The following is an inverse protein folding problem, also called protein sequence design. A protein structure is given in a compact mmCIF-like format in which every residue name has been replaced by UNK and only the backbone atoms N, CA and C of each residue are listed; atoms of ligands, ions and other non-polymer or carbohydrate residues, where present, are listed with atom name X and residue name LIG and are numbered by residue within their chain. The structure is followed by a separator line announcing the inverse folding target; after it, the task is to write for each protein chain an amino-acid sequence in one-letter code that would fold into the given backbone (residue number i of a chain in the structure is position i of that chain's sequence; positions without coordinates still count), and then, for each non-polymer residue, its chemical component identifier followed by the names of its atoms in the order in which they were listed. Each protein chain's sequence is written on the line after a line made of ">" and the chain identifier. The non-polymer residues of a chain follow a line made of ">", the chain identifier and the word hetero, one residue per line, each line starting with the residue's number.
data_IF_734159032649
#
_entry.id   IF_734159032649
#
_cell.length_a   1.000
_cell.length_b   1.000
_cell.length_c   1.000
_cell.angle_alpha   90.00
_cell.angle_beta   90.00
_cell.angle_gamma   90.00
#
_symmetry.space_group_name_H-M   'P 1'
#
loop_
_entity.id
_entity.type
_entity.pdbx_description
1 polymer ?
#
# COMPACT_ATOMS: atom_id res chain seq x y z
N UNK A 1 -54.17 58.67 -42.22
CA UNK A 1 -55.28 58.09 -42.98
C UNK A 1 -54.60 56.80 -43.99
N UNK A 2 -55.29 55.76 -43.25
CA UNK A 2 -55.04 54.84 -44.70
C UNK A 2 -53.69 54.02 -44.35
N UNK A 3 -53.27 53.15 -44.03
CA UNK A 3 -54.06 51.03 -44.26
C UNK A 3 -53.21 49.95 -43.71
N UNK A 4 -54.06 49.46 -43.13
CA UNK A 4 -53.58 48.01 -42.57
C UNK A 4 -52.95 46.97 -43.95
N UNK A 5 -52.41 46.34 -43.61
CA UNK A 5 -52.29 45.22 -43.98
C UNK A 5 -51.94 43.97 -43.20
N UNK A 6 -52.61 42.64 -43.09
CA UNK A 6 -53.00 41.64 -42.63
C UNK A 6 -51.89 40.05 -42.86
N UNK A 7 -51.14 39.77 -42.44
CA UNK A 7 -50.71 38.16 -42.53
C UNK A 7 -49.80 37.62 -43.68
N UNK A 8 -48.80 36.89 -43.41
CA UNK A 8 -48.88 35.19 -43.48
C UNK A 8 -47.94 34.65 -43.05
N UNK A 9 -48.65 33.86 -42.17
CA UNK A 9 -47.74 32.61 -41.48
C UNK A 9 -46.82 31.91 -42.58
N UNK A 10 -45.80 31.26 -42.13
CA UNK A 10 -45.48 30.20 -42.37
C UNK A 10 -43.50 30.10 -42.24
N UNK A 11 -43.06 29.53 -41.29
CA UNK A 11 -41.97 28.75 -41.17
C UNK A 11 -42.15 28.72 -39.93
N UNK A 12 -42.37 26.81 -39.70
CA UNK A 12 -41.50 26.57 -38.60
C UNK A 12 -40.14 26.09 -38.94
N UNK A 13 -39.08 26.80 -38.27
CA UNK A 13 -37.60 26.23 -38.89
C UNK A 13 -37.00 26.72 -37.38
N UNK A 14 -36.78 25.85 -36.22
CA UNK A 14 -35.84 26.01 -35.42
C UNK A 14 -34.47 26.83 -35.52
N UNK A 15 -35.11 28.04 -35.00
CA UNK A 15 -33.64 29.04 -35.15
C UNK A 15 -33.57 29.45 -34.05
N UNK A 16 -32.83 29.89 -32.91
CA UNK A 16 -32.20 30.86 -31.91
C UNK A 16 -33.06 30.43 -30.36
N UNK A 17 -32.53 30.27 -29.66
CA UNK A 17 -32.09 30.87 -27.99
C UNK A 17 -32.54 32.40 -28.36
N UNK A 18 -33.89 33.09 -27.99
CA UNK A 18 -34.08 34.75 -27.89
C UNK A 18 -33.12 35.17 -27.08
N UNK A 19 -31.82 35.82 -27.32
CA UNK A 19 -30.94 36.73 -26.90
C UNK A 19 -31.81 37.85 -25.83
N UNK A 20 -31.86 37.57 -24.73
CA UNK A 20 -32.15 38.53 -23.81
C UNK A 20 -31.31 38.54 -22.31
N UNK A 21 -29.78 38.23 -22.25
CA UNK A 21 -29.05 38.14 -21.31
C UNK A 21 -27.74 39.13 -21.74
N UNK A 22 -27.72 40.00 -21.77
CA UNK A 22 -26.30 40.86 -22.10
C UNK A 22 -25.29 39.78 -21.26
N UNK A 23 -24.03 39.61 -21.23
CA UNK A 23 -22.81 38.96 -20.70
C UNK A 23 -22.93 37.51 -19.86
N UNK A 24 -23.78 36.00 -20.53
CA UNK A 24 -23.00 35.35 -20.54
C UNK A 24 -24.17 33.91 -20.48
N UNK A 25 -24.25 33.15 -20.99
CA UNK A 25 -25.09 31.90 -20.81
C UNK A 25 -24.82 31.40 -22.46
N UNK A 26 -23.40 31.10 -22.20
CA UNK A 26 -23.10 29.70 -22.99
C UNK A 26 -21.24 30.54 -23.71
N UNK A 27 -20.42 30.71 -22.47
CA UNK A 27 -19.09 30.86 -22.50
C UNK A 27 -18.11 29.36 -21.79
N UNK A 28 -17.23 29.33 -22.68
CA UNK A 28 -16.47 28.36 -22.17
C UNK A 28 -15.70 28.31 -20.69
N UNK A 29 -15.40 27.29 -20.28
CA UNK A 29 -15.19 27.52 -18.52
C UNK A 29 -15.93 27.75 -17.34
N UNK A 30 -16.87 27.63 -18.12
CA UNK A 30 -18.13 27.97 -16.59
C UNK A 30 -18.40 26.83 -15.99
N UNK A 31 -18.03 25.76 -16.33
CA UNK A 31 -17.98 24.37 -15.59
C UNK A 31 -19.87 23.79 -16.21
N UNK A 32 -20.39 24.40 -17.09
CA UNK A 32 -22.11 23.92 -17.44
C UNK A 32 -21.49 23.43 -18.93
N UNK A 33 -22.08 22.60 -19.30
CA UNK A 33 -22.11 22.25 -20.84
C UNK A 33 -23.53 22.79 -21.33
N UNK A 34 -23.23 24.08 -22.00
CA UNK A 34 -24.63 24.42 -22.85
C UNK A 34 -24.44 25.66 -24.03
N UNK A 35 -25.44 25.91 -24.65
CA UNK A 35 -25.06 26.44 -26.23
C UNK A 35 -24.88 25.27 -27.13
N UNK A 36 -23.89 25.86 -27.79
CA UNK A 36 -22.97 24.81 -28.52
C UNK A 36 -22.02 23.77 -28.07
N UNK A 37 -21.49 23.76 -26.74
CA UNK A 37 -20.54 23.37 -26.19
C UNK A 37 -20.28 22.00 -26.13
N UNK A 38 -19.59 21.13 -26.62
CA UNK A 38 -18.84 20.03 -26.52
C UNK A 38 -18.72 19.17 -25.42
N UNK A 39 -17.93 19.91 -24.65
CA UNK A 39 -17.00 19.86 -23.17
C UNK A 39 -17.12 20.95 -22.35
N UNK A 40 -16.62 20.83 -21.42
CA UNK A 40 -15.92 21.71 -20.14
C UNK A 40 -14.60 20.99 -20.04
N UNK A 41 -13.85 21.94 -19.30
CA UNK A 41 -12.53 21.62 -18.92
C UNK A 41 -12.41 20.46 -17.67
N UNK A 42 -13.44 20.33 -16.94
CA UNK A 42 -13.92 19.99 -16.11
C UNK A 42 -14.83 18.05 -16.39
N UNK A 43 -15.30 18.64 -17.38
CA UNK A 43 -16.87 18.06 -17.88
C UNK A 43 -16.10 17.62 -19.32
N UNK A 44 -15.43 16.29 -19.29
CA UNK A 44 -15.09 15.22 -20.34
C UNK A 44 -15.99 14.34 -20.38
N UNK A 45 -17.37 14.59 -21.43
CA UNK A 45 -17.99 13.12 -21.25
C UNK A 45 -17.84 11.91 -22.59
N UNK A 46 -17.01 12.01 -23.51
CA UNK A 46 -16.53 11.71 -24.57
C UNK A 46 -15.10 10.94 -23.88
N UNK A 47 -14.67 10.05 -24.90
CA UNK A 47 -13.09 9.46 -24.32
C UNK A 47 -12.42 9.33 -26.20
N UNK A 48 -11.23 9.69 -26.15
CA UNK A 48 -10.47 9.22 -27.13
C UNK A 48 -11.18 7.84 -28.21
N UNK A 49 -11.42 6.81 -27.18
CA UNK A 49 -12.02 5.99 -27.99
C UNK A 49 -13.62 6.68 -28.99
N UNK A 50 -14.25 7.41 -28.61
CA UNK A 50 -15.02 8.05 -28.69
C UNK A 50 -15.27 8.35 -30.73
N UNK A 51 -13.81 8.48 -30.80
CA UNK A 51 -13.13 9.54 -31.86
C UNK A 51 -12.75 8.51 -32.81
N UNK A 52 -12.31 7.23 -32.74
CA UNK A 52 -11.35 6.58 -32.65
C UNK A 52 -10.25 6.21 -32.49
N UNK A 53 -9.84 7.03 -31.97
CA UNK A 53 -8.28 6.54 -31.19
C UNK A 53 -8.05 5.23 -30.20
N UNK A 54 -6.93 4.46 -30.27
CA UNK A 54 -6.95 3.44 -29.52
C UNK A 54 -7.41 3.96 -27.92
N UNK A 55 -6.58 5.55 -27.79
CA UNK A 55 -6.57 5.59 -26.16
C UNK A 55 -5.99 7.31 -26.01
N UNK A 56 -5.37 7.59 -25.15
CA UNK A 56 -5.06 9.26 -24.47
C UNK A 56 -5.91 9.97 -23.64
N UNK A 57 -5.70 11.26 -23.19
CA UNK A 57 -6.59 12.38 -22.77
C UNK A 57 -7.45 12.72 -23.43
N UNK A 58 -8.32 13.11 -23.94
CA UNK A 58 -9.44 13.83 -24.23
C UNK A 58 -9.75 15.02 -23.96
N UNK A 59 -9.10 16.24 -24.15
CA UNK A 59 -8.96 17.29 -23.52
C UNK A 59 -10.16 18.54 -23.98
N UNK A 60 -10.66 19.29 -23.32
CA UNK A 60 -11.41 20.28 -23.60
C UNK A 60 -10.66 21.68 -24.26
N UNK A 61 -10.55 22.00 -25.53
CA UNK A 61 -10.22 23.45 -26.16
C UNK A 61 -10.93 24.66 -25.48
N UNK A 62 -10.03 25.89 -25.29
CA UNK A 62 -10.65 27.05 -24.89
C UNK A 62 -11.93 27.34 -25.59
N UNK A 63 -11.94 26.80 -26.96
CA UNK A 63 -13.46 27.12 -27.64
C UNK A 63 -14.77 25.85 -27.61
N UNK A 64 -14.41 25.57 -26.61
CA UNK A 64 -14.94 24.37 -25.76
C UNK A 64 -15.65 23.29 -26.80
N UNK A 65 -14.71 22.57 -27.61
CA UNK A 65 -14.81 21.89 -28.40
C UNK A 65 -13.71 20.65 -27.68
N UNK A 66 -13.78 19.18 -28.56
CA UNK A 66 -13.08 18.60 -27.63
C UNK A 66 -11.90 18.16 -28.54
N UNK A 67 -10.82 18.49 -28.19
CA UNK A 67 -9.28 18.07 -27.90
C UNK A 67 -8.57 16.97 -28.19
N UNK A 68 -8.34 16.68 -29.20
CA UNK A 68 -8.21 15.00 -29.70
C UNK A 68 -6.26 15.17 -29.68
N UNK A 69 -5.78 16.09 -29.86
CA UNK A 69 -4.16 16.00 -29.80
C UNK A 69 -3.48 15.49 -29.24
N UNK A 70 -4.12 14.79 -27.56
CA UNK A 70 -3.37 13.94 -26.72
C UNK A 70 -3.56 12.73 -26.86
N UNK A 71 -4.78 12.29 -27.81
CA UNK A 71 -4.98 10.93 -27.79
C UNK A 71 -4.18 10.22 -29.21
N UNK A 72 -3.60 9.11 -29.33
CA UNK A 72 -3.00 8.38 -30.01
C UNK A 72 -3.46 6.88 -30.36
N UNK A 73 -3.11 6.60 -31.64
CA UNK A 73 -3.32 5.75 -32.27
C UNK A 73 -2.30 4.49 -31.97
N UNK A 74 -2.98 2.61 -31.89
CA UNK A 74 -1.94 1.88 -31.69
C UNK A 74 -0.99 1.26 -32.15
N UNK A 75 -0.70 2.03 -33.16
CA UNK A 75 0.65 2.09 -33.84
C UNK A 75 1.55 2.87 -33.02
N UNK A 76 1.31 3.81 -32.17
CA UNK A 76 2.38 5.07 -31.72
C UNK A 76 2.50 4.14 -30.23
N UNK A 77 2.20 3.06 -29.85
CA UNK A 77 2.71 2.53 -29.09
C UNK A 77 3.46 1.38 -28.82
N UNK A 78 5.17 1.39 -28.94
CA UNK A 78 5.85 0.43 -28.90
C UNK A 78 6.29 0.28 -27.43
N UNK A 79 6.13 -0.88 -26.82
CA UNK A 79 6.57 -1.03 -25.61
C UNK A 79 7.52 -2.22 -25.69
N UNK A 80 8.73 -1.93 -25.18
CA UNK A 80 10.51 -2.70 -24.90
C UNK A 80 11.27 -1.79 -26.07
N UNK A 81 11.10 -0.34 -25.98
CA UNK A 81 11.83 0.29 -26.92
C UNK A 81 12.86 1.47 -25.86
N UNK A 82 12.52 1.38 -24.45
CA UNK A 82 13.62 1.78 -23.57
C UNK A 82 13.01 3.29 -23.84
N UNK A 83 11.96 3.88 -23.95
CA UNK A 83 11.71 5.38 -23.90
C UNK A 83 9.73 5.04 -23.70
N UNK A 84 8.96 5.72 -22.58
CA UNK A 84 8.23 5.73 -22.62
C UNK A 84 7.67 6.76 -23.44
N UNK A 85 6.47 6.36 -24.09
CA UNK A 85 6.03 7.28 -25.10
C UNK A 85 4.62 7.61 -25.04
N UNK A 86 3.58 8.23 -25.97
CA UNK A 86 2.30 8.44 -25.48
C UNK A 86 1.37 6.38 -25.16
N UNK A 87 0.59 7.20 -24.01
CA UNK A 87 0.11 6.12 -23.90
C UNK A 87 0.70 4.89 -22.88
N UNK A 88 1.72 4.78 -22.65
CA UNK A 88 2.80 4.32 -21.72
C UNK A 88 2.90 4.81 -20.61
N UNK A 89 3.37 3.97 -19.25
CA UNK A 89 3.30 4.17 -18.37
C UNK A 89 4.82 4.02 -17.44
N UNK A 90 5.85 3.12 -18.74
CA UNK A 90 7.04 2.66 -18.06
C UNK A 90 7.02 2.00 -19.30
N UNK A 91 8.81 1.96 -19.69
CA UNK A 91 8.94 0.44 -20.79
C UNK A 91 10.25 0.34 -20.55
N UNK A 92 10.55 -1.28 -19.99
CA UNK A 92 11.46 -1.76 -19.88
C UNK A 92 11.80 -1.46 -18.59
N UNK A 93 13.26 -1.09 -18.35
CA UNK A 93 13.57 -0.46 -17.08
C UNK A 93 13.52 0.94 -16.58
N UNK A 94 12.62 1.64 -17.56
CA UNK A 94 12.44 2.70 -17.84
C UNK A 94 11.41 3.26 -16.90
N UNK A 95 11.05 3.32 -15.43
CA UNK A 95 9.49 3.61 -14.90
C UNK A 95 9.44 4.55 -14.45
N UNK A 96 9.54 5.88 -15.13
CA UNK A 96 9.73 6.66 -14.86
C UNK A 96 9.65 7.48 -13.10
N UNK A 97 10.97 6.76 -12.54
CA UNK A 97 11.13 7.19 -10.88
C UNK A 97 9.89 5.93 -10.01
N UNK A 98 9.41 5.46 -10.68
CA UNK A 98 8.46 4.52 -10.13
C UNK A 98 9.02 3.51 -8.76
N UNK A 99 8.69 2.95 -7.84
CA UNK A 99 9.23 1.61 -7.26
C UNK A 99 7.80 0.85 -6.89
N UNK A 100 8.11 -0.22 -6.43
CA UNK A 100 7.09 -1.10 -5.33
C UNK A 100 6.36 -0.17 -4.50
N UNK A 101 6.96 0.30 -3.57
CA UNK A 101 6.58 1.26 -2.56
C UNK A 101 5.96 2.46 -2.60
N UNK A 102 6.23 3.43 -4.09
CA UNK A 102 5.78 4.63 -4.35
C UNK A 102 4.23 4.40 -4.79
N UNK A 103 4.23 3.11 -5.51
CA UNK A 103 2.74 2.52 -6.37
C UNK A 103 2.22 2.25 -5.09
N UNK A 104 1.97 1.27 -4.38
CA UNK A 104 1.11 0.58 -3.18
C UNK A 104 2.30 0.56 -2.10
N UNK A 105 1.85 1.35 -0.92
CA UNK A 105 2.50 1.36 0.67
C UNK A 105 2.65 0.09 1.11
N UNK A 106 1.70 -0.63 1.03
CA UNK A 106 1.73 -2.12 1.32
C UNK A 106 3.53 -2.88 0.89
N UNK A 107 3.92 -2.61 -0.02
CA UNK A 107 5.28 -3.41 -0.61
C UNK A 107 6.22 -2.70 0.04
N UNK A 108 7.30 -3.71 0.83
CA UNK A 108 8.24 -3.17 1.81
C UNK A 108 9.28 -2.80 0.79
N UNK A 109 9.52 -3.75 -0.74
CA UNK A 109 10.23 -3.65 -1.45
C UNK A 109 10.05 -4.44 -2.74
N UNK A 110 11.06 -4.55 -3.56
CA UNK A 110 11.57 -5.64 -4.81
C UNK A 110 11.66 -4.81 -5.70
N UNK A 111 12.01 -5.52 -7.20
CA UNK A 111 12.10 -4.51 -8.15
C UNK A 111 10.62 -4.84 -8.56
N UNK A 112 10.44 -3.72 -9.12
CA UNK A 112 8.88 -3.22 -10.12
C UNK A 112 9.44 -3.58 -11.16
N UNK A 113 8.40 -4.26 -11.97
CA UNK A 113 8.82 -4.12 -13.37
C UNK A 113 7.48 -3.53 -14.73
N UNK A 114 7.59 -3.28 -15.95
CA UNK A 114 6.69 -2.94 -16.65
C UNK A 114 6.21 -3.99 -17.56
N UNK A 115 5.11 -4.10 -17.39
CA UNK A 115 4.22 -4.82 -17.81
C UNK A 115 4.46 -5.29 -19.59
N UNK A 116 3.92 -6.13 -20.21
CA UNK A 116 4.18 -6.57 -21.84
C UNK A 116 3.10 -5.44 -22.70
N UNK A 117 2.20 -4.90 -21.88
CA UNK A 117 1.17 -3.90 -23.06
C UNK A 117 1.71 -2.38 -22.64
N UNK A 118 2.83 -1.80 -21.78
CA UNK A 118 3.20 -0.52 -21.28
C UNK A 118 2.10 0.08 -20.81
N UNK A 119 0.91 -0.40 -20.11
CA UNK A 119 0.31 0.16 -19.75
C UNK A 119 -0.45 -0.09 -18.51
N UNK A 120 0.79 -0.67 -17.98
CA UNK A 120 0.16 -1.24 -16.22
C UNK A 120 1.84 -1.78 -15.85
N UNK A 121 1.80 -2.03 -14.96
CA UNK A 121 2.50 -2.04 -13.99
C UNK A 121 3.02 -3.88 -13.26
N UNK A 122 3.76 -4.59 -13.67
CA UNK A 122 4.20 -5.83 -13.49
C UNK A 122 4.62 -5.94 -11.25
N UNK A 123 3.97 -6.31 -10.95
CA UNK A 123 4.41 -6.37 -8.92
C UNK A 123 4.84 -7.53 -9.00
N UNK A 124 4.96 -8.84 -9.63
CA UNK A 124 5.37 -9.88 -9.39
C UNK A 124 6.77 -10.05 -8.71
N UNK A 125 7.53 -9.26 -9.17
CA UNK A 125 8.59 -8.66 -8.63
C UNK A 125 8.34 -8.19 -7.20
N UNK A 126 7.76 -7.44 -6.96
CA UNK A 126 7.33 -6.90 -5.35
C UNK A 126 7.44 -7.55 -4.52
N UNK A 127 7.50 -7.88 -3.11
CA UNK A 127 7.40 -7.77 -2.14
C UNK A 127 6.73 -7.22 -1.04
N UNK A 128 5.50 -7.83 -0.96
CA UNK A 128 5.11 -6.78 0.66
C UNK A 128 5.27 -7.99 1.68
N UNK A 129 4.98 -7.82 2.64
CA UNK A 129 4.82 -8.06 4.35
C UNK A 129 3.92 -9.53 4.39
N UNK A 130 3.32 -9.97 2.91
CA UNK A 130 2.75 -10.91 2.68
C UNK A 130 3.41 -12.31 2.49
N UNK A 131 3.04 -13.10 3.15
CA UNK A 131 3.08 -14.81 3.51
C UNK A 131 4.25 -14.93 2.61
N UNK A 132 6.27 -14.01 2.10
CA UNK A 132 7.33 -14.32 1.79
C UNK A 132 8.68 -13.72 2.67
N UNK A 133 8.54 -14.31 3.95
CA UNK A 133 9.87 -14.46 4.31
C UNK A 133 10.76 -15.37 3.61
N UNK A 134 11.31 -15.34 2.25
CA UNK A 134 12.18 -16.03 2.00
C UNK A 134 13.97 -15.40 2.20
N UNK A 135 13.67 -14.57 3.06
CA UNK A 135 14.88 -14.23 3.30
C UNK A 135 15.22 -15.08 4.47
N UNK A 136 16.22 -16.27 4.44
CA UNK A 136 16.55 -16.94 5.62
C UNK A 136 17.15 -15.51 6.51
N UNK A 137 16.53 -15.41 7.57
CA UNK A 137 17.15 -14.96 8.98
C UNK A 137 18.15 -15.89 9.07
N UNK A 138 19.51 -15.65 9.03
CA UNK A 138 20.58 -16.14 9.10
C UNK A 138 20.33 -17.24 10.10
N UNK A 139 20.00 -18.38 10.00
CA UNK A 139 19.71 -19.51 11.28
C UNK A 139 20.64 -19.05 12.20
N UNK A 140 20.23 -18.43 13.55
CA UNK A 140 20.31 -17.86 14.81
C UNK A 140 20.52 -19.37 15.39
N UNK A 141 21.27 -20.03 15.17
CA UNK A 141 21.58 -21.82 15.14
C UNK A 141 20.67 -22.13 16.27
N UNK A 142 19.82 -22.74 16.14
CA UNK A 142 19.11 -24.11 16.99
C UNK A 142 20.23 -24.61 17.81
N UNK A 143 20.63 -23.44 19.20
CA UNK A 143 21.37 -24.10 19.72
C UNK A 143 21.28 -24.70 20.80
N UNK A 144 20.94 -25.51 21.43
CA UNK A 144 20.40 -26.41 22.58
C UNK A 144 20.27 -25.51 23.77
N UNK A 145 19.39 -24.43 23.67
CA UNK A 145 18.80 -23.44 25.13
C UNK A 145 17.28 -24.25 25.61
N UNK A 146 16.66 -24.24 24.69
CA UNK A 146 15.26 -24.97 25.44
C UNK A 146 15.02 -26.12 24.24
N UNK A 147 15.19 -27.28 24.89
CA UNK A 147 15.15 -28.53 24.17
C UNK A 147 13.62 -29.03 23.81
N UNK A 148 12.89 -28.15 24.26
CA UNK A 148 10.96 -28.61 24.28
C UNK A 148 10.41 -27.36 23.33
N UNK A 149 10.02 -27.40 22.20
CA UNK A 149 9.48 -26.50 21.65
C UNK A 149 7.79 -26.76 21.50
N UNK A 150 6.94 -27.88 22.68
CA UNK A 150 5.74 -28.31 22.38
C UNK A 150 5.01 -26.63 22.33
N UNK A 151 4.09 -26.68 21.88
CA UNK A 151 2.91 -25.21 21.59
C UNK A 151 2.23 -25.28 22.76
N UNK A 152 2.29 -23.91 23.28
CA UNK A 152 1.46 -23.73 24.85
C UNK A 152 2.49 -24.18 25.95
N UNK A 153 3.55 -24.23 26.03
CA UNK A 153 4.21 -24.75 26.55
C UNK A 153 4.61 -23.35 27.92
N UNK A 154 4.80 -22.03 27.05
CA UNK A 154 5.15 -21.15 27.43
C UNK A 154 3.96 -19.75 28.01
N UNK A 155 3.53 -20.02 28.80
CA UNK A 155 2.24 -18.90 28.58
C UNK A 155 2.38 -17.86 29.98
N UNK A 156 2.51 -16.47 29.41
CA UNK A 156 3.00 -15.62 30.81
C UNK A 156 1.65 -14.88 31.16
N UNK A 157 1.10 -15.67 31.75
CA UNK A 157 -0.06 -15.65 32.67
C UNK A 157 0.25 -14.50 33.42
N UNK A 158 1.08 -13.77 34.30
CA UNK A 158 1.29 -12.91 34.82
C UNK A 158 1.26 -11.64 33.75
N UNK A 159 1.91 -11.70 33.02
CA UNK A 159 1.79 -10.73 32.29
C UNK A 159 0.72 -10.52 31.31
N UNK A 160 0.05 -10.99 31.17
CA UNK A 160 -1.25 -11.17 30.40
C UNK A 160 -2.29 -12.17 30.91
N UNK A 161 -2.99 -11.62 31.06
CA UNK A 161 -4.17 -12.85 32.33
C UNK A 161 -4.96 -13.48 31.66
N UNK A 162 -5.33 -12.98 30.39
CA UNK A 162 -6.06 -13.82 29.14
C UNK A 162 -5.58 -14.62 29.06
N UNK A 163 -4.34 -15.01 29.04
CA UNK A 163 -3.21 -16.36 28.35
C UNK A 163 -2.79 -15.71 26.57
N UNK A 164 -1.70 -16.29 26.64
CA UNK A 164 -1.03 -16.43 24.98
C UNK A 164 -1.27 -17.52 24.61
N UNK A 165 -1.84 -18.11 23.94
CA UNK A 165 -2.49 -19.37 23.35
C UNK A 165 -2.55 -19.89 22.09
N UNK A 166 -1.10 -19.73 21.34
CA UNK A 166 -0.83 -19.77 19.93
C UNK A 166 0.28 -20.66 19.97
N UNK A 167 1.12 -20.66 18.82
CA UNK A 167 2.13 -21.51 18.42
C UNK A 167 3.48 -20.14 18.95
N UNK A 168 4.63 -20.77 19.94
CA UNK A 168 5.50 -19.90 20.47
C UNK A 168 6.92 -20.07 19.36
N UNK A 169 8.09 -19.56 19.53
CA UNK A 169 8.80 -19.46 18.62
C UNK A 169 9.87 -18.06 19.78
N UNK A 170 10.92 -19.14 19.81
CA UNK A 170 11.83 -18.70 21.15
C UNK A 170 13.27 -18.29 20.57
N UNK A 171 13.83 -16.98 21.08
CA UNK A 171 15.13 -16.24 20.55
C UNK A 171 15.80 -16.43 22.01
N UNK A 172 17.08 -16.44 22.05
CA UNK A 172 17.58 -16.62 23.19
C UNK A 172 18.25 -14.65 22.80
N UNK A 173 18.44 -13.80 24.26
CA UNK A 173 18.97 -13.25 24.04
C UNK A 173 20.18 -12.61 24.80
N UNK A 174 21.04 -11.69 24.72
CA UNK A 174 21.87 -11.19 25.67
C UNK A 174 22.28 -9.90 25.76
N UNK A 175 22.32 -9.39 26.78
CA UNK A 175 22.53 -7.30 27.01
C UNK A 175 23.65 -7.40 27.52
N UNK A 176 24.64 -6.60 27.28
CA UNK A 176 25.76 -6.43 28.06
C UNK A 176 25.44 -5.06 28.77
N UNK A 177 26.17 -5.08 30.54
CA UNK A 177 25.91 -4.09 31.21
C UNK A 177 26.03 -2.90 30.65
N UNK A 178 24.75 -2.04 30.87
CA UNK A 178 25.66 -0.36 30.34
C UNK A 178 24.52 -0.55 28.55
N UNK A 179 24.14 -1.40 28.46
CA UNK A 179 23.36 -1.55 27.07
C UNK A 179 21.82 -1.69 27.45
N UNK A 180 21.21 -1.10 26.27
CA UNK A 180 19.56 -1.54 25.69
C UNK A 180 19.14 -2.24 24.56
N UNK A 181 18.06 -3.33 24.81
CA UNK A 181 18.09 -3.51 23.27
C UNK A 181 16.36 -2.99 22.65
N UNK A 182 16.36 -2.33 21.70
CA UNK A 182 14.69 -1.78 21.15
C UNK A 182 14.70 -3.48 20.04
N UNK A 183 13.65 -3.96 20.14
CA UNK A 183 12.93 -5.46 19.54
C UNK A 183 11.45 -4.54 18.95
N UNK A 184 11.33 -4.50 17.41
CA UNK A 184 10.34 -4.69 16.39
C UNK A 184 10.28 -5.76 16.16
N UNK A 185 9.06 -6.62 16.77
CA UNK A 185 8.72 -7.41 15.66
C UNK A 185 7.13 -7.23 15.21
N UNK A 186 7.45 -7.42 13.87
CA UNK A 186 6.65 -7.89 12.82
C UNK A 186 5.63 -8.90 12.45
N UNK A 187 4.56 -9.55 12.64
CA UNK A 187 4.22 -11.15 11.99
C UNK A 187 2.58 -10.74 11.07
N UNK A 188 2.35 -11.49 10.46
CA UNK A 188 1.38 -11.71 9.13
C UNK A 188 0.19 -12.11 10.05
N UNK A 189 0.23 -12.30 11.73
CA UNK A 189 -0.79 -13.10 12.57
C UNK A 189 -1.20 -11.85 13.55
N UNK A 190 -1.71 -12.17 14.27
CA UNK A 190 -2.05 -11.42 15.72
C UNK A 190 -0.98 -12.27 16.66
N UNK A 191 0.19 -11.27 17.21
CA UNK A 191 0.95 -12.11 18.21
C UNK A 191 1.16 -11.34 19.51
N UNK A 192 1.47 -12.29 20.73
CA UNK A 192 2.30 -11.84 21.67
C UNK A 192 3.92 -11.88 21.63
N UNK A 193 4.36 -11.12 21.97
CA UNK A 193 5.85 -10.57 22.65
C UNK A 193 5.92 -10.61 23.87
N UNK A 194 6.67 -11.42 24.71
CA UNK A 194 7.17 -11.34 25.60
C UNK A 194 8.45 -11.78 25.84
N UNK A 195 9.43 -11.74 27.42
CA UNK A 195 10.70 -11.84 27.57
C UNK A 195 9.97 -13.00 29.10
N UNK A 196 11.07 -13.88 29.13
CA UNK A 196 11.30 -14.83 30.16
C UNK A 196 12.64 -15.09 30.24
N UNK A 197 13.15 -15.25 31.91
CA UNK A 197 14.46 -15.59 32.40
C UNK A 197 14.93 -16.79 32.22
N UNK A 198 14.39 -17.74 31.79
CA UNK A 198 14.98 -19.22 31.17
C UNK A 198 13.86 -20.01 30.46
N UNK A 199 14.21 -21.11 30.31
CA UNK A 199 13.53 -22.06 29.66
C UNK A 199 12.51 -23.15 30.43
N UNK A 200 12.89 -22.74 31.99
CA UNK A 200 12.03 -23.79 33.02
C UNK A 200 10.81 -22.62 33.50
N UNK A 201 10.76 -21.72 33.29
CA UNK A 201 9.67 -20.79 33.39
C UNK A 201 8.70 -20.96 32.55
N UNK A 202 7.62 -22.17 31.99
CA UNK A 202 6.61 -22.62 31.38
C UNK A 202 5.52 -21.88 31.48
N UNK A 203 5.13 -21.97 32.67
CA UNK A 203 4.32 -21.00 33.14
C UNK A 203 3.98 -19.90 33.12
N UNK A 204 5.01 -19.07 32.13
CA UNK A 204 5.35 -17.71 32.67
C UNK A 204 5.34 -16.80 33.45
N UNK A 205 5.11 -17.74 34.70
CA UNK A 205 5.22 -16.68 36.21
C UNK A 205 6.71 -15.83 36.60
N UNK A 206 6.24 -14.63 36.45
CA UNK A 206 7.55 -13.63 36.30
C UNK A 206 7.84 -13.36 35.16
N UNK A 207 7.00 -13.06 33.78
CA UNK A 207 7.31 -12.80 32.63
C UNK A 207 7.83 -11.11 33.05
N UNK A 208 8.66 -11.00 32.51
CA UNK A 208 9.80 -9.81 32.57
C UNK A 208 9.23 -8.41 31.94
N UNK A 209 8.69 -8.51 31.01
CA UNK A 209 7.99 -7.97 29.87
C UNK A 209 7.03 -8.24 28.76
N UNK A 210 6.12 -7.74 28.53
CA UNK A 210 5.09 -8.32 27.18
C UNK A 210 4.53 -7.51 26.50
N UNK A 211 4.19 -7.43 25.36
CA UNK A 211 3.08 -6.49 24.65
C UNK A 211 2.65 -7.16 23.38
N UNK A 212 1.32 -6.87 23.49
CA UNK A 212 0.05 -7.21 22.86
C UNK A 212 -0.49 -5.77 22.26
N UNK A 213 -0.37 -5.37 21.68
CA UNK A 213 -0.95 -3.98 20.78
C UNK A 213 -1.60 -4.74 20.07
N UNK A 214 -2.77 -5.27 19.63
CA UNK A 214 -4.06 -5.19 18.71
C UNK A 214 -3.72 -3.86 17.41
N UNK A 215 -3.04 -4.03 17.03
CA UNK A 215 -2.48 -3.04 15.31
C UNK A 215 -3.24 -3.70 14.10
N UNK A 216 -3.83 -2.98 13.68
CA UNK A 216 -3.99 -3.05 12.27
C UNK A 216 -3.09 -3.62 11.55
N UNK A 217 -3.44 -4.79 10.62
CA UNK A 217 -2.45 -5.61 9.99
C UNK A 217 -1.51 -4.53 9.11
N UNK A 218 0.00 -4.25 9.30
CA UNK A 218 0.90 -5.85 10.08
C UNK A 218 1.05 -5.74 11.14
N UNK A 219 0.53 -6.80 11.81
CA UNK A 219 0.70 -6.85 13.20
C UNK A 219 2.12 -6.24 13.86
N UNK A 220 2.64 -5.55 14.50
CA UNK A 220 3.77 -4.97 14.94
C UNK A 220 3.53 -4.82 16.69
N UNK A 221 4.59 -5.80 17.28
CA UNK A 221 4.98 -5.64 18.59
C UNK A 221 6.58 -4.92 19.08
N UNK A 222 6.44 -3.45 19.79
CA UNK A 222 7.65 -3.64 19.97
C UNK A 222 7.83 -3.20 21.73
N UNK A 223 9.29 -3.43 22.16
CA UNK A 223 9.52 -3.26 23.18
C UNK A 223 10.88 -3.17 23.38
N UNK A 224 11.42 -2.56 24.85
CA UNK A 224 12.70 -2.02 24.72
C UNK A 224 13.10 -2.67 26.29
N UNK A 225 14.43 -3.54 26.49
CA UNK A 225 15.07 -3.71 27.80
C UNK A 225 16.31 -2.95 27.68
N UNK A 226 16.62 -3.14 28.94
CA UNK A 226 18.25 -2.26 29.42
C UNK A 226 18.55 -2.77 30.42
N UNK A 227 19.85 -3.27 30.71
CA UNK A 227 20.87 -3.60 31.60
C UNK A 227 20.99 -2.70 32.20
N UNK A 228 21.00 -2.41 33.24
CA UNK A 228 21.77 -1.61 34.34
C UNK A 228 22.41 -2.07 35.09
N UNK A 229 22.26 -3.66 35.47
CA UNK A 229 23.55 -4.21 36.17
C UNK A 229 24.76 -4.47 35.94
N UNK A 230 25.89 -4.99 36.67
CA UNK A 230 27.24 -5.09 36.12
C UNK A 230 27.51 -6.38 36.04
N UNK A 231 26.21 -7.47 34.96
CA UNK A 231 26.68 -8.77 34.41
C UNK A 231 26.21 -8.72 33.27
N UNK A 232 26.44 -9.69 32.10
CA UNK A 232 25.64 -9.98 31.22
C UNK A 232 24.28 -10.94 31.61
N UNK A 233 23.25 -10.03 31.22
CA UNK A 233 21.75 -10.52 31.30
C UNK A 233 21.34 -11.59 30.14
N UNK A 234 20.78 -12.50 30.39
CA UNK A 234 20.77 -13.49 29.55
C UNK A 234 19.03 -13.71 29.35
N UNK A 235 18.40 -13.79 28.50
CA UNK A 235 17.05 -14.08 28.34
C UNK A 235 16.30 -14.41 27.49
N UNK A 236 15.49 -15.11 27.36
CA UNK A 236 14.65 -15.74 25.98
C UNK A 236 13.18 -14.95 25.57
N UNK A 237 13.42 -14.41 24.29
CA UNK A 237 12.47 -13.68 23.78
C UNK A 237 11.17 -14.75 23.21
N UNK A 238 10.33 -14.58 23.13
CA UNK A 238 8.81 -15.21 22.83
C UNK A 238 8.21 -14.31 22.43
N UNK A 239 7.67 -15.20 20.48
CA UNK A 239 6.76 -14.44 20.11
C UNK A 239 5.92 -15.41 20.40
N UNK A 240 4.26 -15.35 20.55
CA UNK A 240 3.28 -16.75 21.03
C UNK A 240 2.35 -16.21 19.88
N UNK A 241 2.40 -16.65 18.46
CA UNK A 241 1.25 -16.63 17.31
C UNK A 241 0.24 -16.83 17.71
N UNK A 242 -1.19 -15.78 17.87
CA UNK A 242 -2.43 -16.19 17.47
C UNK A 242 -2.96 -16.34 16.07
N UNK A 243 -3.69 -17.16 15.82
CA UNK A 243 -4.91 -17.05 14.98
C UNK A 243 -3.63 -17.52 14.04
N UNK A 244 -3.10 -18.49 13.26
CA UNK A 244 -2.50 -18.79 11.94
C UNK A 244 -3.10 -18.87 10.90
N UNK A 245 -4.23 -18.84 11.18
CA UNK A 245 -5.20 -19.40 9.94
C UNK A 245 -5.15 -18.18 8.70
N UNK A 246 -4.26 -17.18 8.36
CA UNK A 246 -4.55 -16.34 7.49
C UNK A 246 -3.30 -16.48 6.31
N UNK A 247 -2.28 -17.30 6.28
CA UNK A 247 -1.18 -17.43 5.27
C UNK A 247 -1.99 -19.25 5.05
N UNK A 248 -2.11 -19.47 4.29
CA UNK A 248 -2.35 -20.90 3.44
C UNK A 248 -1.06 -22.06 3.04
N UNK A 249 -0.50 -21.56 3.61
CA UNK A 249 1.01 -22.39 3.69
C UNK A 249 1.81 -22.65 4.73
N UNK A 250 2.56 -23.91 5.11
CA UNK A 250 3.32 -24.90 6.30
C UNK A 250 4.03 -23.42 6.57
N UNK A 251 4.26 -22.71 7.62
CA UNK A 251 5.44 -21.51 7.31
C UNK A 251 4.80 -20.45 8.72
N UNK A 252 6.05 -20.24 9.10
CA UNK A 252 5.89 -18.41 10.08
C UNK A 252 5.97 -17.85 9.66
N UNK A 253 5.51 -16.44 9.43
CA UNK A 253 5.64 -15.37 8.65
C UNK A 253 6.17 -13.96 9.49
N UNK A 254 7.12 -13.87 10.24
CA UNK A 254 7.58 -12.52 11.32
C UNK A 254 8.75 -12.38 11.11
N UNK A 255 9.19 -11.47 11.17
CA UNK A 255 10.44 -10.14 11.10
C UNK A 255 10.50 -9.63 12.65
N UNK A 256 11.94 -9.81 13.10
CA UNK A 256 12.56 -9.47 14.19
C UNK A 256 13.70 -8.47 14.12
N UNK A 257 13.74 -7.33 14.00
CA UNK A 257 14.87 -6.32 14.42
C UNK A 257 15.04 -5.87 15.63
N UNK A 258 16.36 -6.45 15.88
CA UNK A 258 16.84 -6.69 17.13
C UNK A 258 17.91 -5.41 17.31
N UNK A 259 17.80 -4.11 18.11
CA UNK A 259 18.76 -2.98 17.63
C UNK A 259 19.35 -3.00 19.01
N UNK A 260 20.80 -2.82 19.60
CA UNK A 260 21.39 -2.62 20.95
C UNK A 260 22.26 -1.28 20.61
N UNK A 261 22.01 -1.00 21.78
CA UNK A 261 22.25 0.44 21.85
C UNK A 261 23.18 1.07 23.35
N UNK A 262 24.08 1.74 23.17
CA UNK A 262 24.24 2.29 24.78
C UNK A 262 22.85 2.70 25.38
N UNK A 263 22.92 2.93 26.95
CA UNK A 263 21.60 3.76 27.66
C UNK A 263 22.23 5.03 27.82
N UNK A 264 21.35 6.15 27.47
CA UNK A 264 22.06 7.41 27.48
C UNK A 264 21.66 7.37 29.03
#
# INVERSE_FOLDING_TARGET
>A
MKTIFLMILSSLTLASCYAFMEDGCCWCGDNSIDGEEECEEYIITKTCQSFGFFGGQLKCSDECKFDTSDCYYEEDVVCGDGQIMVGEICDSDNLDGNSCHSLNLEFEGGVLACNETCDGWDFSGCYDFHCYLNEEIEEFVHGDFCDDMTTQKYNPVDCFPDGAAGEERIFPISIEPGFEIIIEARAAYDFVLYLIENCENTSGTNCLAATDLNTEYPFTESMIFSNTGEETIQYILVIDIKNKKRCDFDGFYYRIDVNKQPIQ
#
